data_IF_880345874318
#
_entry.id   IF_880345874318
#
_cell.length_a   1.000
_cell.length_b   1.000
_cell.length_c   1.000
_cell.angle_alpha   90.00
_cell.angle_beta   90.00
_cell.angle_gamma   90.00
#
_symmetry.space_group_name_H-M   'P 1'
#
loop_
_entity.id
_entity.type
_entity.pdbx_description
1 polymer ?
#
# COMPACT_ATOMS: atom_id res chain seq x y z
N UNK A 1 -40.83 -83.06 0.29
CA UNK A 1 -39.81 -82.11 0.63
C UNK A 1 -40.79 -81.16 0.46
N UNK A 2 -41.01 -81.15 2.02
CA UNK A 2 -41.57 -79.51 2.08
C UNK A 2 -41.61 -77.98 1.93
N UNK A 3 -41.81 -77.69 1.20
CA UNK A 3 -41.87 -76.41 0.14
C UNK A 3 -41.95 -75.20 1.31
N UNK A 4 -40.92 -74.74 1.21
CA UNK A 4 -40.85 -73.70 2.23
C UNK A 4 -41.42 -72.67 1.25
N UNK A 5 -42.75 -71.74 2.32
CA UNK A 5 -43.19 -71.01 1.30
C UNK A 5 -42.92 -69.56 1.92
N UNK A 6 -42.97 -68.47 0.77
CA UNK A 6 -42.21 -67.09 1.38
C UNK A 6 -43.32 -66.86 2.55
N UNK A 7 -43.90 -67.12 2.80
CA UNK A 7 -44.80 -66.41 4.44
C UNK A 7 -43.89 -66.99 5.41
N UNK A 8 -43.04 -68.26 5.36
CA UNK A 8 -42.50 -68.74 6.67
C UNK A 8 -40.68 -67.99 6.77
N UNK A 9 -40.51 -67.11 5.77
CA UNK A 9 -39.14 -66.75 5.63
C UNK A 9 -40.01 -65.25 5.70
N UNK A 10 -41.07 -64.83 5.66
CA UNK A 10 -41.26 -63.16 5.63
C UNK A 10 -40.76 -62.77 7.56
N UNK A 11 -41.37 -63.66 8.52
CA UNK A 11 -40.58 -62.91 9.61
C UNK A 11 -39.30 -62.45 10.14
N UNK A 12 -38.50 -63.46 9.52
CA UNK A 12 -37.03 -63.56 9.65
C UNK A 12 -36.38 -62.55 8.61
N UNK A 13 -36.99 -61.93 7.37
CA UNK A 13 -36.56 -61.01 6.35
C UNK A 13 -37.18 -60.01 7.67
N UNK A 14 -38.30 -59.52 7.97
CA UNK A 14 -38.92 -58.73 8.43
C UNK A 14 -37.44 -58.28 9.95
N UNK A 15 -37.38 -59.28 10.17
CA UNK A 15 -36.29 -59.43 11.60
C UNK A 15 -34.83 -58.79 11.17
N UNK A 16 -34.62 -59.17 10.29
CA UNK A 16 -32.97 -58.54 9.46
C UNK A 16 -33.15 -57.41 9.32
N UNK A 17 -34.40 -57.17 8.51
CA UNK A 17 -34.12 -56.04 7.34
C UNK A 17 -34.52 -54.69 8.07
N UNK A 18 -35.77 -55.11 9.16
CA UNK A 18 -36.15 -53.96 9.94
C UNK A 18 -34.73 -53.33 10.65
N UNK A 19 -34.16 -53.71 11.47
CA UNK A 19 -33.05 -52.93 12.30
C UNK A 19 -31.94 -52.56 11.48
N UNK A 20 -32.11 -53.46 9.77
CA UNK A 20 -31.16 -52.85 8.95
C UNK A 20 -31.15 -51.28 8.53
N UNK A 21 -32.50 -51.01 7.88
CA UNK A 21 -33.08 -49.95 7.83
C UNK A 21 -33.50 -48.70 9.01
N UNK A 22 -33.74 -49.34 9.80
CA UNK A 22 -33.39 -47.89 11.45
C UNK A 22 -32.12 -47.48 11.46
N UNK A 23 -31.38 -48.33 11.29
CA UNK A 23 -29.85 -48.37 11.52
C UNK A 23 -29.51 -46.90 10.16
N UNK A 24 -29.86 -47.70 9.68
CA UNK A 24 -29.21 -46.32 7.93
C UNK A 24 -30.05 -45.62 8.33
N UNK A 25 -31.56 -45.39 8.78
CA UNK A 25 -31.94 -43.53 8.99
C UNK A 25 -31.16 -43.11 9.94
N UNK A 26 -30.88 -44.02 10.98
CA UNK A 26 -29.79 -43.44 12.27
C UNK A 26 -28.75 -43.01 11.89
N UNK A 27 -28.04 -43.54 10.56
CA UNK A 27 -26.91 -42.66 10.27
C UNK A 27 -26.87 -41.88 9.47
N UNK A 28 -28.36 -41.40 8.83
CA UNK A 28 -27.86 -40.98 7.79
C UNK A 28 -29.14 -39.46 8.37
N UNK A 29 -29.42 -39.23 9.40
CA UNK A 29 -30.07 -38.69 10.55
C UNK A 29 -28.72 -37.86 11.47
N UNK A 30 -27.35 -38.79 11.82
CA UNK A 30 -26.78 -38.14 12.20
C UNK A 30 -25.61 -37.59 11.27
N UNK A 31 -25.22 -38.20 10.63
CA UNK A 31 -24.56 -37.42 9.29
C UNK A 31 -25.09 -35.93 9.15
N UNK A 32 -26.52 -35.91 8.49
CA UNK A 32 -27.10 -34.48 8.43
C UNK A 32 -27.32 -33.89 9.51
N UNK A 33 -27.67 -33.82 11.09
CA UNK A 33 -27.04 -33.30 11.98
C UNK A 33 -25.55 -32.92 12.18
N UNK A 34 -24.80 -33.36 11.69
CA UNK A 34 -22.83 -33.39 11.77
C UNK A 34 -22.65 -32.23 10.29
N UNK A 35 -23.29 -32.45 9.00
CA UNK A 35 -23.39 -31.58 7.95
C UNK A 35 -23.80 -30.48 8.40
N UNK A 36 -25.11 -30.72 9.07
CA UNK A 36 -25.25 -29.02 9.19
C UNK A 36 -24.38 -27.85 10.64
N UNK A 37 -24.11 -28.73 11.42
CA UNK A 37 -22.95 -27.96 12.65
C UNK A 37 -21.57 -27.61 11.77
N UNK A 38 -21.23 -28.57 10.83
CA UNK A 38 -20.18 -28.01 9.98
C UNK A 38 -20.59 -26.91 9.03
N UNK A 39 -21.36 -26.98 8.21
CA UNK A 39 -22.21 -25.83 7.72
C UNK A 39 -22.03 -24.61 8.55
N UNK A 40 -22.52 -24.53 9.37
CA UNK A 40 -22.83 -23.41 10.65
C UNK A 40 -21.18 -22.80 11.03
N UNK A 41 -20.74 -23.67 11.02
CA UNK A 41 -18.74 -23.16 11.72
C UNK A 41 -18.37 -22.57 10.28
N UNK A 42 -18.52 -23.41 9.37
CA UNK A 42 -17.99 -23.12 8.32
C UNK A 42 -18.67 -21.25 7.67
N UNK A 43 -19.77 -21.11 8.39
CA UNK A 43 -20.47 -19.87 7.09
C UNK A 43 -20.28 -19.31 8.69
N UNK A 44 -20.11 -19.44 10.04
CA UNK A 44 -19.92 -18.14 11.24
C UNK A 44 -18.18 -17.88 10.89
N UNK A 45 -17.01 -18.92 10.86
CA UNK A 45 -15.43 -18.67 10.13
C UNK A 45 -15.70 -17.56 9.13
N UNK A 46 -16.51 -18.08 7.99
CA UNK A 46 -16.26 -17.37 6.84
C UNK A 46 -17.38 -15.49 6.98
N UNK A 47 -17.97 -15.45 7.95
CA UNK A 47 -18.58 -14.24 8.35
C UNK A 47 -17.75 -13.33 8.74
N UNK A 48 -16.85 -13.89 10.06
CA UNK A 48 -15.61 -13.63 10.76
C UNK A 48 -14.58 -12.86 10.04
N UNK A 49 -14.22 -13.81 8.83
CA UNK A 49 -13.25 -13.52 7.95
C UNK A 49 -13.33 -12.29 7.01
N UNK A 50 -15.17 -12.41 6.85
CA UNK A 50 -15.39 -10.94 6.03
C UNK A 50 -15.29 -9.85 6.60
N UNK A 51 -15.69 -9.58 8.16
CA UNK A 51 -15.39 -9.11 8.53
C UNK A 51 -14.14 -8.40 8.99
N UNK A 52 -13.38 -9.13 9.69
CA UNK A 52 -11.81 -8.83 9.73
C UNK A 52 -11.25 -8.12 8.25
N UNK A 53 -11.14 -8.68 7.09
CA UNK A 53 -11.09 -8.48 6.11
C UNK A 53 -11.28 -6.63 5.57
N UNK A 54 -12.87 -6.57 6.14
CA UNK A 54 -13.30 -5.22 5.89
C UNK A 54 -12.78 -4.30 6.84
N UNK A 55 -12.09 -4.44 7.99
CA UNK A 55 -11.33 -3.79 9.30
C UNK A 55 -10.39 -3.24 8.64
N UNK A 56 -9.88 -4.42 8.37
CA UNK A 56 -8.21 -4.42 7.57
C UNK A 56 -8.20 -3.45 6.45
N UNK A 57 -9.24 -3.46 5.73
CA UNK A 57 -9.11 -2.54 4.60
C UNK A 57 -9.63 -0.81 4.78
N UNK A 58 -10.46 -1.13 5.77
CA UNK A 58 -10.57 -0.03 6.31
C UNK A 58 -9.38 0.78 6.85
N UNK A 59 -8.96 0.53 7.97
CA UNK A 59 -7.49 0.74 9.04
C UNK A 59 -6.11 0.94 7.52
N UNK A 60 -6.46 -0.02 6.47
CA UNK A 60 -5.29 0.31 5.60
C UNK A 60 -5.63 1.54 4.95
N UNK A 61 -6.52 2.05 4.33
CA UNK A 61 -7.56 2.84 3.64
C UNK A 61 -6.82 4.11 4.33
N UNK A 62 -7.12 3.90 5.87
CA UNK A 62 -6.88 5.45 6.89
C UNK A 62 -5.91 5.45 6.84
N UNK A 63 -5.02 4.11 6.65
CA UNK A 63 -2.95 4.80 6.77
C UNK A 63 -2.65 5.65 5.12
N UNK A 64 -3.16 4.87 4.06
CA UNK A 64 -2.92 5.38 3.07
C UNK A 64 -3.00 6.97 2.97
N UNK A 65 -4.30 6.99 3.35
CA UNK A 65 -4.62 8.71 3.71
C UNK A 65 -3.44 9.17 4.03
N UNK A 66 -3.92 9.10 5.61
CA UNK A 66 -3.00 9.60 6.86
C UNK A 66 -1.15 9.87 6.40
N UNK A 67 -1.04 8.53 5.66
CA UNK A 67 0.36 8.66 4.66
C UNK A 67 0.74 9.48 3.52
N UNK A 68 -0.32 9.96 2.50
CA UNK A 68 -0.57 10.85 2.07
C UNK A 68 -0.56 12.25 2.28
N UNK A 69 -1.27 12.68 3.13
CA UNK A 69 -1.08 13.75 3.88
C UNK A 69 0.57 14.44 4.56
N UNK A 70 0.60 13.34 4.88
CA UNK A 70 2.29 13.46 5.23
C UNK A 70 2.99 13.87 3.94
N UNK A 71 3.43 13.03 3.32
CA UNK A 71 3.97 12.81 2.05
C UNK A 71 3.75 14.66 1.66
N UNK A 72 2.25 15.23 1.26
CA UNK A 72 1.94 16.41 1.15
C UNK A 72 2.64 17.55 1.74
N UNK A 73 2.51 17.61 3.34
CA UNK A 73 3.36 18.52 4.00
C UNK A 73 4.56 18.14 4.10
N UNK A 74 4.93 17.00 3.76
CA UNK A 74 6.82 17.27 3.35
C UNK A 74 6.92 17.77 2.05
N UNK A 75 6.18 17.99 1.29
CA UNK A 75 6.61 18.67 -0.22
C UNK A 75 6.49 20.07 0.05
N UNK A 76 5.35 20.54 0.72
CA UNK A 76 5.33 22.00 1.51
C UNK A 76 7.12 22.57 2.31
N UNK A 77 6.76 21.43 2.96
CA UNK A 77 8.63 21.95 3.97
C UNK A 77 10.00 21.92 2.52
N UNK A 78 9.37 21.05 2.05
CA UNK A 78 10.89 20.94 0.90
C UNK A 78 10.99 22.26 0.10
N UNK A 79 9.45 22.61 -0.30
CA UNK A 79 9.51 23.59 -1.08
C UNK A 79 10.05 25.19 -0.67
N UNK A 80 9.37 24.98 0.51
CA UNK A 80 9.94 26.39 1.32
C UNK A 80 11.52 26.17 2.07
N UNK A 81 12.01 25.10 2.48
CA UNK A 81 13.28 24.94 2.40
C UNK A 81 14.27 25.68 0.91
N UNK A 82 13.36 25.02 -0.16
CA UNK A 82 14.21 25.52 -1.57
C UNK A 82 14.07 27.03 -1.13
N UNK A 83 13.18 27.64 -1.05
CA UNK A 83 12.40 29.20 -1.45
C UNK A 83 13.86 29.62 -0.36
N UNK A 84 14.00 29.32 0.62
CA UNK A 84 14.71 29.99 2.07
C UNK A 84 16.46 30.02 0.98
N UNK A 85 16.48 28.69 1.07
CA UNK A 85 17.82 28.40 -0.03
C UNK A 85 18.16 29.27 -1.15
N UNK A 86 17.55 29.17 -1.87
CA UNK A 86 17.45 30.48 -2.55
C UNK A 86 17.50 31.72 -2.46
N UNK A 87 17.02 32.19 -1.42
CA UNK A 87 17.00 33.55 -0.89
C UNK A 87 18.16 33.96 -0.32
N UNK A 88 18.80 32.82 0.59
CA UNK A 88 19.85 33.05 1.19
C UNK A 88 21.48 32.99 -0.12
N UNK A 89 20.92 32.33 -1.16
CA UNK A 89 22.28 32.35 -2.40
C UNK A 89 22.04 33.94 -2.91
N UNK A 90 21.13 34.53 -2.72
CA UNK A 90 20.85 35.87 -4.04
C UNK A 90 21.25 37.06 -2.71
N UNK A 91 21.09 37.27 -1.65
CA UNK A 91 21.50 37.51 -0.62
C UNK A 91 23.38 37.80 -0.21
N UNK A 92 23.70 36.68 -0.37
CA UNK A 92 24.85 36.42 -0.59
C UNK A 92 25.88 36.54 -1.81
N UNK A 93 25.10 36.47 -3.01
CA UNK A 93 25.50 36.94 -4.24
C UNK A 93 25.60 38.21 -4.13
N UNK A 94 24.68 39.33 -3.47
CA UNK A 94 24.28 40.43 -3.89
C UNK A 94 25.76 41.05 -2.96
N UNK A 95 25.91 40.43 -1.80
CA UNK A 95 27.10 40.97 -0.73
C UNK A 95 28.53 40.65 -1.49
N UNK A 96 28.54 39.78 -1.83
CA UNK A 96 29.81 39.54 -2.53
C UNK A 96 30.02 40.12 -3.76
N UNK A 97 28.95 40.66 -4.30
CA UNK A 97 29.05 41.95 -5.61
C UNK A 97 29.43 42.97 -4.67
N UNK A 98 28.88 43.33 -3.83
CA UNK A 98 28.68 44.77 -3.09
C UNK A 98 30.62 44.48 -2.63
N UNK A 99 31.21 43.64 -2.15
CA UNK A 99 32.65 43.35 -1.40
C UNK A 99 33.21 43.26 -2.85
N UNK A 100 33.11 42.78 -3.66
CA UNK A 100 33.94 42.47 -5.05
C UNK A 100 34.18 44.30 -5.86
N UNK A 101 32.46 44.78 -5.62
CA UNK A 101 32.82 46.87 -6.19
C UNK A 101 33.66 47.29 -4.90
N UNK A 102 33.40 47.26 -4.07
CA UNK A 102 34.45 47.99 -2.73
C UNK A 102 35.64 47.69 -2.82
N UNK A 103 36.32 45.87 -2.71
CA UNK A 103 37.77 45.86 -3.10
C UNK A 103 38.08 46.74 -4.51
N UNK A 104 37.30 46.38 -6.01
CA UNK A 104 38.04 47.46 -7.21
C UNK A 104 38.21 48.77 -6.88
N UNK A 105 37.37 49.18 -6.16
CA UNK A 105 37.51 50.89 -5.60
C UNK A 105 38.46 50.94 -5.34
N UNK A 106 38.68 50.20 -4.30
CA UNK A 106 39.70 50.87 -3.00
C UNK A 106 41.58 50.27 -3.93
N UNK A 107 41.15 49.27 -5.51
CA UNK A 107 42.44 48.84 -5.68
C UNK A 107 42.58 49.77 -6.97
N UNK A 108 41.46 50.39 -7.47
CA UNK A 108 42.04 51.53 -8.14
C UNK A 108 42.26 53.18 -7.80
N UNK A 109 42.21 53.29 -6.39
CA UNK A 109 43.04 53.96 -5.44
C UNK A 109 44.37 54.60 -4.67
N UNK A 110 44.40 52.25 -5.08
CA UNK A 110 45.87 52.25 -4.50
C UNK A 110 47.00 52.07 -6.22
N UNK A 111 46.38 52.41 -6.90
CA UNK A 111 46.93 51.89 -8.38
C UNK A 111 47.63 50.69 -8.19
N UNK A 112 47.06 49.84 -7.65
CA UNK A 112 47.58 48.38 -7.38
C UNK A 112 47.64 47.26 -8.82
N UNK A 113 46.58 47.99 -9.80
CA UNK A 113 46.58 47.45 -11.02
C UNK A 113 46.38 48.22 -11.95
N UNK A 114 47.04 47.95 -13.24
CA UNK A 114 46.75 48.68 -14.31
C UNK A 114 45.34 48.77 -14.95
N UNK A 115 44.51 49.46 -15.74
CA UNK A 115 43.39 49.86 -16.24
C UNK A 115 43.03 48.63 -17.39
N UNK A 116 41.93 47.92 -17.52
CA UNK A 116 41.16 47.15 -18.62
C UNK A 116 41.82 47.35 -19.75
N UNK A 117 41.89 46.51 -20.44
CA UNK A 117 42.70 47.11 -21.68
C UNK A 117 41.75 47.36 -22.71
N UNK A 118 41.25 48.68 -22.93
CA UNK A 118 40.36 49.44 -24.16
C UNK A 118 41.19 48.99 -25.46
N UNK A 119 40.44 47.88 -26.19
CA UNK A 119 41.15 47.54 -27.42
C UNK A 119 40.89 46.13 -28.01
N UNK A 120 39.33 45.49 -28.35
CA UNK A 120 39.45 44.46 -28.82
C UNK A 120 38.11 43.81 -29.29
N UNK A 121 37.77 45.05 -30.19
CA UNK A 121 37.13 44.74 -31.64
C UNK A 121 37.67 43.11 -32.29
N UNK A 122 37.35 42.99 -32.41
CA UNK A 122 37.32 41.74 -33.38
C UNK A 122 36.59 40.28 -33.20
N UNK A 123 35.28 40.40 -33.69
CA UNK A 123 35.00 39.55 -34.92
C UNK A 123 35.72 38.21 -35.31
N UNK A 124 34.85 37.20 -35.99
CA UNK A 124 35.24 36.17 -35.82
C UNK A 124 35.25 35.11 -35.02
N UNK A 125 34.11 34.47 -34.51
CA UNK A 125 33.91 33.14 -34.50
C UNK A 125 32.21 32.91 -34.30
N UNK A 126 31.61 32.94 -36.04
CA UNK A 126 30.66 32.43 -36.53
C UNK A 126 30.92 32.10 -37.89
N UNK A 127 31.01 30.66 -37.99
CA UNK A 127 30.85 29.50 -39.21
C UNK A 127 32.02 28.87 -39.28
N UNK A 128 32.58 27.64 -38.38
CA UNK A 128 32.55 26.45 -39.17
C UNK A 128 32.00 24.82 -38.35
#
# INVERSE_FOLDING_TARGET
METVTLADLAPILAAVIGPMLLFAVAIMRYQHVDSTKTRDLIDEARRENRELIKEARKESRELIAGNRELIDRNRELIDRNRELIDGNHKELGGSLGDVRERLARIEGYLRIWPPPPHGANDGDAEAA
#
